data_IF_151058464481
#
_entry.id   IF_151058464481
#
_cell.length_a   1.000
_cell.length_b   1.000
_cell.length_c   1.000
_cell.angle_alpha   90.00
_cell.angle_beta   90.00
_cell.angle_gamma   90.00
#
_symmetry.space_group_name_H-M   'P 1'
#
loop_
_entity.id
_entity.type
_entity.pdbx_description
1 polymer ?
#
# COMPACT_ATOMS: atom_id res chain seq x y z
N UNK A 1 15.08 3.69 -13.77
CA UNK A 1 14.16 3.75 -14.91
C UNK A 1 12.71 3.82 -14.33
N UNK A 2 12.08 4.52 -14.75
CA UNK A 2 10.51 4.84 -14.96
C UNK A 2 10.15 3.88 -15.10
N UNK A 3 8.99 3.18 -14.54
CA UNK A 3 8.31 2.07 -14.59
C UNK A 3 7.23 2.50 -16.25
N UNK A 4 7.89 2.02 -17.64
CA UNK A 4 7.01 2.29 -18.69
C UNK A 4 5.29 2.11 -18.30
N UNK A 5 4.88 0.97 -18.15
CA UNK A 5 3.72 -0.21 -17.46
C UNK A 5 2.92 0.89 -16.82
N UNK A 6 3.18 0.96 -15.67
CA UNK A 6 2.98 2.83 -14.72
C UNK A 6 2.67 3.62 -15.48
N UNK A 7 3.75 4.48 -16.38
CA UNK A 7 3.22 5.71 -16.35
C UNK A 7 2.05 5.25 -17.88
N UNK A 8 2.27 4.36 -18.63
CA UNK A 8 1.30 4.16 -19.64
C UNK A 8 -0.02 3.75 -19.34
N UNK A 9 -0.50 3.14 -18.42
CA UNK A 9 -1.26 3.23 -17.44
C UNK A 9 -2.21 4.31 -16.61
N UNK A 10 -0.88 4.94 -16.24
CA UNK A 10 -1.76 6.82 -15.94
C UNK A 10 -2.26 7.32 -16.55
N UNK A 11 -1.21 7.35 -17.78
CA UNK A 11 -1.58 7.97 -18.88
C UNK A 11 -3.14 7.82 -19.47
N UNK A 12 -3.57 6.97 -19.38
CA UNK A 12 -4.63 6.12 -19.88
C UNK A 12 -5.84 5.82 -19.19
N UNK A 13 -5.54 6.38 -17.39
CA UNK A 13 -6.11 6.26 -16.47
C UNK A 13 -6.82 5.00 -16.59
N UNK A 14 -5.76 3.90 -16.70
CA UNK A 14 -6.25 2.22 -16.35
C UNK A 14 -4.87 2.11 -15.23
N UNK A 15 -4.98 2.61 -14.03
CA UNK A 15 -3.78 1.97 -12.85
C UNK A 15 -4.88 1.47 -11.82
N UNK A 16 -5.97 0.97 -12.28
CA UNK A 16 -6.60 0.40 -11.01
C UNK A 16 -6.13 -1.20 -11.30
N UNK A 17 -5.86 -2.20 -10.25
CA UNK A 17 -5.64 -3.41 -10.38
C UNK A 17 -5.88 -3.77 -8.66
N UNK A 18 -6.11 -5.11 -9.48
CA UNK A 18 -6.50 -6.75 -8.02
C UNK A 18 -5.56 -7.04 -7.79
N UNK A 19 -5.21 -6.74 -6.20
CA UNK A 19 -4.28 -7.53 -5.57
C UNK A 19 -4.77 -8.97 -5.26
N UNK A 20 -3.44 -9.71 -5.33
CA UNK A 20 -3.74 -11.24 -5.11
C UNK A 20 -3.94 -11.66 -3.56
N UNK A 21 -5.47 -12.38 -3.45
CA UNK A 21 -5.01 -12.32 -2.15
C UNK A 21 -4.32 -13.42 -1.26
N UNK A 22 -3.16 -13.70 -1.89
CA UNK A 22 -2.16 -14.68 -1.38
C UNK A 22 -1.59 -13.85 -0.42
N UNK A 23 -1.32 -12.43 -1.60
CA UNK A 23 -0.19 -11.18 -1.00
C UNK A 23 -0.68 -10.62 -0.27
N UNK A 24 -2.33 -10.10 0.03
CA UNK A 24 -2.82 -9.94 1.07
C UNK A 24 -2.90 -10.60 2.07
N UNK A 25 -2.76 -12.04 1.99
CA UNK A 25 -3.05 -12.85 3.52
C UNK A 25 -1.55 -12.49 3.77
N UNK A 26 -0.32 -12.45 3.36
CA UNK A 26 0.88 -12.40 3.86
C UNK A 26 1.49 -11.22 4.88
N UNK A 27 0.87 -10.17 3.76
CA UNK A 27 0.78 -8.61 4.92
C UNK A 27 -0.10 -9.29 6.13
N UNK A 28 -1.49 -9.23 6.07
CA UNK A 28 -2.66 -8.97 6.75
C UNK A 28 -2.30 -10.01 8.22
N UNK A 29 -1.95 -10.82 7.83
CA UNK A 29 -1.97 -11.64 9.58
C UNK A 29 -0.57 -11.23 10.44
N UNK A 30 -0.19 -10.02 9.68
CA UNK A 30 0.95 -9.23 10.32
C UNK A 30 0.09 -7.92 11.74
N UNK A 31 -1.29 -7.99 11.05
CA UNK A 31 -2.02 -7.10 11.61
C UNK A 31 -3.45 -7.38 12.27
N UNK A 32 -3.43 -8.58 12.24
CA UNK A 32 -4.72 -9.45 12.97
C UNK A 32 -5.20 -8.46 14.41
N UNK A 33 -4.53 -8.07 15.57
CA UNK A 33 -4.91 -7.62 16.33
C UNK A 33 -5.34 -6.20 16.69
N UNK A 34 -5.08 -5.55 15.23
CA UNK A 34 -5.44 -3.97 14.85
C UNK A 34 -7.29 -4.19 14.83
N UNK A 35 -7.44 -5.21 14.29
CA UNK A 35 -8.80 -5.54 13.65
C UNK A 35 -9.97 -5.48 14.57
N UNK A 36 -9.96 -5.89 15.39
CA UNK A 36 -10.97 -6.95 16.40
C UNK A 36 -11.54 -5.67 16.51
N UNK A 37 -13.17 -5.80 16.89
CA UNK A 37 -14.53 -4.82 17.68
C UNK A 37 -14.09 -3.93 16.29
N UNK A 38 -13.51 -3.70 15.27
CA UNK A 38 -13.45 -2.49 14.24
C UNK A 38 -13.95 -2.50 12.90
N UNK A 39 -14.14 -1.38 12.57
CA UNK A 39 -15.14 -1.05 11.34
C UNK A 39 -13.98 -0.91 10.58
N UNK A 40 -13.74 -1.92 9.27
CA UNK A 40 -12.70 -1.68 8.00
C UNK A 40 -13.60 -1.30 6.75
N UNK A 41 -12.81 -0.51 6.07
CA UNK A 41 -13.62 0.34 4.85
C UNK A 41 -12.40 -0.13 4.08
N UNK A 42 -13.05 -0.68 2.46
CA UNK A 42 -12.20 -1.09 1.41
C UNK A 42 -12.77 -0.32 0.28
N UNK A 43 -12.62 1.42 -0.03
CA UNK A 43 -12.99 2.20 -0.23
C UNK A 43 -12.32 2.51 -2.06
N UNK A 44 -11.74 1.13 -2.70
CA UNK A 44 -10.95 1.43 -4.15
C UNK A 44 -11.63 -0.27 -4.45
N UNK A 45 -12.38 -0.38 -4.28
CA UNK A 45 -12.56 -2.02 -4.30
C UNK A 45 -13.54 -2.35 -4.59
N UNK A 46 -13.85 -2.99 -6.06
CA UNK A 46 -15.55 -3.57 -6.15
C UNK A 46 -15.94 -4.67 -5.54
N UNK A 47 -16.89 -5.09 -4.52
CA UNK A 47 -16.70 -5.95 -3.60
C UNK A 47 -16.53 -7.74 -4.11
N UNK A 48 -17.65 -7.66 -5.87
CA UNK A 48 -17.30 -8.66 -6.45
C UNK A 48 -16.30 -9.28 -6.90
N UNK A 49 -15.37 -8.28 -6.76
CA UNK A 49 -13.77 -8.27 -7.89
C UNK A 49 -12.83 -8.58 -6.77
N UNK A 50 -12.98 -7.67 -5.92
CA UNK A 50 -11.92 -7.03 -4.83
C UNK A 50 -11.34 -8.29 -3.95
N UNK A 51 -10.13 -8.53 -3.97
CA UNK A 51 -9.54 -9.94 -2.97
C UNK A 51 -9.64 -8.92 -1.85
N UNK A 52 -9.69 -8.02 -1.12
CA UNK A 52 -9.42 -6.80 0.24
C UNK A 52 -11.19 -7.49 0.45
N UNK A 53 -12.58 -7.38 -0.37
CA UNK A 53 -13.51 -7.61 0.51
C UNK A 53 -13.17 -9.79 0.49
N UNK A 54 -13.17 -10.06 -0.59
CA UNK A 54 -13.09 -11.50 -0.27
C UNK A 54 -12.85 -11.85 1.08
N UNK A 55 -11.00 -11.67 1.34
CA UNK A 55 -10.26 -11.53 2.47
C UNK A 55 -11.25 -11.32 3.45
N UNK A 56 -11.62 -10.19 3.65
CA UNK A 56 -11.85 -9.73 5.11
C UNK A 56 -13.51 -10.57 5.17
N UNK A 57 -14.34 -10.86 4.23
CA UNK A 57 -15.77 -11.31 4.50
C UNK A 57 -15.45 -12.90 5.26
N UNK A 58 -14.65 -13.47 4.29
CA UNK A 58 -14.06 -15.09 4.51
C UNK A 58 -13.43 -14.80 6.20
N UNK A 59 -12.42 -14.07 6.36
CA UNK A 59 -12.08 -14.02 7.98
C UNK A 59 -12.62 -13.12 8.61
N UNK A 60 -14.09 -12.63 8.80
CA UNK A 60 -14.55 -11.73 9.34
C UNK A 60 -15.12 -11.92 10.13
N UNK A 61 -15.40 -13.11 10.85
CA UNK A 61 -15.68 -13.71 12.55
C UNK A 61 -14.39 -14.26 13.06
N UNK A 62 -13.57 -14.58 12.27
CA UNK A 62 -12.02 -14.87 12.87
C UNK A 62 -11.30 -13.73 13.87
N UNK A 63 -11.58 -12.45 12.33
CA UNK A 63 -11.20 -10.95 12.48
C UNK A 63 -11.58 -10.68 14.14
N UNK A 64 -12.98 -11.13 14.40
CA UNK A 64 -13.65 -10.31 15.23
C UNK A 64 -14.01 -9.14 14.72
N UNK A 65 -14.43 -8.70 13.29
CA UNK A 65 -15.15 -7.42 12.77
C UNK A 65 -16.26 -7.07 13.72
N UNK A 66 -16.08 -5.79 13.59
CA UNK A 66 -17.95 -5.31 13.91
C UNK A 66 -18.44 -5.00 12.64
N UNK A 67 -17.69 -4.75 11.62
CA UNK A 67 -18.43 -4.06 10.62
C UNK A 67 -17.45 -4.06 9.28
N UNK A 68 -17.70 -4.44 7.77
CA UNK A 68 -16.97 -4.64 7.11
C UNK A 68 -17.58 -3.52 5.79
N UNK A 69 -17.29 -2.74 5.20
CA UNK A 69 -17.54 -1.22 4.38
C UNK A 69 -16.68 -1.71 3.12
N UNK A 70 -17.57 -1.89 2.02
CA UNK A 70 -16.73 -1.44 0.26
C UNK A 70 -17.56 -0.61 -0.49
N UNK A 71 -16.89 -0.19 -1.28
CA UNK A 71 -17.50 0.62 -2.01
C UNK A 71 -16.73 0.75 -3.64
N UNK A 72 -17.52 0.82 -4.39
CA UNK A 72 -17.42 0.89 -5.95
C UNK A 72 -17.61 2.04 -6.57
N UNK A 73 -16.58 2.46 -7.54
CA UNK A 73 -16.85 4.11 -7.64
C UNK A 73 -17.28 3.29 -9.94
N UNK A 74 -17.85 3.92 -10.36
CA UNK A 74 -18.96 4.21 -11.46
C UNK A 74 -18.02 4.42 -12.35
N UNK A 75 -17.18 4.85 -12.27
CA UNK A 75 -15.89 4.88 -13.72
C UNK A 75 -15.07 3.95 -13.62
N UNK A 76 -15.05 3.02 -12.69
CA UNK A 76 -13.83 1.71 -12.72
C UNK A 76 -14.16 1.27 -13.81
N UNK A 77 -12.90 0.86 -14.64
CA UNK A 77 -13.04 -0.19 -15.81
C UNK A 77 -12.52 -1.45 -15.63
N UNK A 78 -13.12 -1.69 -14.27
CA UNK A 78 -13.09 -3.60 -14.64
C UNK A 78 -14.44 -3.60 -13.36
N UNK A 79 -15.21 -2.86 -13.41
CA UNK A 79 -16.39 -2.84 -12.90
C UNK A 79 -17.29 -4.26 -13.02
N UNK A 80 -18.07 -4.76 -12.46
CA UNK A 80 -18.73 -5.67 -12.89
C UNK A 80 -18.88 -7.35 -14.07
N UNK A 81 -17.84 -8.04 -13.66
CA UNK A 81 -18.30 -9.34 -14.47
C UNK A 81 -19.33 -9.95 -14.11
N UNK A 82 -19.47 -10.06 -12.83
CA UNK A 82 -20.94 -10.81 -12.37
C UNK A 82 -21.65 -10.11 -11.99
N UNK A 83 -21.89 -8.61 -11.53
CA UNK A 83 -22.73 -7.94 -11.29
C UNK A 83 -23.47 -7.69 -13.18
N UNK A 84 -22.70 -7.27 -14.35
CA UNK A 84 -23.15 -7.48 -15.73
C UNK A 84 -24.51 -8.56 -15.74
N UNK A 85 -23.67 -10.11 -15.24
CA UNK A 85 -24.34 -11.07 -15.10
C UNK A 85 -25.99 -11.00 -14.53
N UNK A 86 -25.64 -10.12 -13.36
CA UNK A 86 -26.86 -10.59 -12.39
C UNK A 86 -28.07 -9.00 -13.22
N UNK A 87 -27.65 -8.05 -13.69
CA UNK A 87 -28.57 -7.03 -14.46
C UNK A 87 -29.08 -7.33 -15.71
N UNK A 88 -28.21 -8.85 -16.08
CA UNK A 88 -28.92 -8.76 -17.15
C UNK A 88 -30.01 -10.11 -17.15
N UNK A 89 -30.36 -10.82 -16.25
CA UNK A 89 -31.14 -11.34 -15.74
C UNK A 89 -32.52 -10.68 -15.21
N UNK A 90 -32.31 -9.10 -15.15
CA UNK A 90 -33.29 -8.31 -15.17
C UNK A 90 -34.10 -7.51 -16.26
N UNK A 91 -33.04 -7.61 -17.35
CA UNK A 91 -33.37 -7.55 -18.99
C UNK A 91 -33.15 -5.56 -18.98
N UNK A 92 -32.11 -5.46 -17.93
CA UNK A 92 -31.90 -4.06 -17.78
C UNK A 92 -30.34 -3.93 -18.55
N UNK A 93 -29.96 -2.73 -19.21
CA UNK A 93 -28.71 -2.42 -19.71
C UNK A 93 -27.40 -2.26 -18.57
N UNK A 94 -26.92 -2.97 -18.48
CA UNK A 94 -25.56 -2.75 -17.55
C UNK A 94 -25.62 -1.34 -17.47
N UNK A 95 -26.07 -0.76 -16.45
CA UNK A 95 -25.52 0.92 -16.05
C UNK A 95 -24.22 0.53 -15.51
N UNK A 96 -22.89 0.73 -15.34
CA UNK A 96 -22.02 1.17 -14.41
C UNK A 96 -22.90 2.28 -13.13
N UNK A 97 -22.80 1.46 -12.29
CA UNK A 97 -23.60 2.00 -11.21
C UNK A 97 -22.45 2.03 -9.92
N UNK A 98 -22.44 3.53 -9.34
CA UNK A 98 -21.64 3.35 -7.79
C UNK A 98 -22.59 2.37 -6.84
N UNK A 99 -21.89 2.09 -6.18
CA UNK A 99 -22.28 1.38 -4.65
C UNK A 99 -21.98 1.04 -3.73
N UNK A 100 -22.08 0.45 -2.80
CA UNK A 100 -21.40 0.11 -0.76
C UNK A 100 -22.05 -0.94 -1.07
N UNK A 101 -21.23 -1.80 -0.28
CA UNK A 101 -21.69 -3.38 0.28
C UNK A 101 -21.27 -2.74 1.87
N UNK A 102 -22.13 -3.41 2.67
CA UNK A 102 -22.36 -3.32 4.14
C UNK A 102 -22.21 -4.70 4.90
N UNK A 103 -21.13 -5.20 5.40
CA UNK A 103 -21.58 -6.35 5.84
C UNK A 103 -21.15 -6.50 7.75
N UNK A 104 -22.50 -6.88 8.53
CA UNK A 104 -21.85 -7.09 10.05
C UNK A 104 -22.05 -8.19 10.68
N UNK A 105 -22.55 -9.26 9.77
CA UNK A 105 -21.92 -10.50 10.19
C UNK A 105 -22.36 -11.69 9.04
N UNK A 106 -21.54 -12.41 9.11
CA UNK A 106 -21.44 -13.81 7.78
C UNK A 106 -21.62 -15.04 8.75
N UNK A 107 -22.73 -15.61 7.94
CA UNK A 107 -23.18 -16.73 8.34
C UNK A 107 -22.63 -17.89 7.48
N UNK A 108 -22.87 -19.54 7.80
CA UNK A 108 -23.32 -20.29 6.41
C UNK A 108 -24.11 -20.14 6.47
N UNK A 109 -24.48 -19.89 5.12
CA UNK A 109 -26.06 -19.46 4.32
C UNK A 109 -26.22 -20.83 3.95
N UNK A 110 -25.31 -21.31 2.83
CA UNK A 110 -25.83 -22.93 2.63
C UNK A 110 -25.99 -24.05 3.08
N UNK A 111 -25.51 -23.70 4.30
CA UNK A 111 -26.07 -25.06 5.03
C UNK A 111 -24.50 -26.18 5.77
N UNK A 112 -23.32 -25.50 4.69
CA UNK A 112 -22.88 -27.41 4.76
C UNK A 112 -21.48 -27.04 5.94
N UNK A 113 -21.79 -26.21 6.82
CA UNK A 113 -20.87 -26.57 7.93
C UNK A 113 -19.55 -25.54 7.99
N UNK A 114 -19.38 -24.66 7.13
CA UNK A 114 -18.55 -24.50 7.01
C UNK A 114 -18.86 -22.79 6.41
N UNK A 115 -17.89 -21.57 6.59
CA UNK A 115 -18.49 -20.23 5.94
C UNK A 115 -17.01 -20.05 4.84
N UNK A 116 -17.70 -19.96 3.32
CA UNK A 116 -16.52 -19.57 3.08
C UNK A 116 -17.32 -18.68 1.48
N UNK A 117 -16.29 -18.68 0.23
CA UNK A 117 -17.52 -17.64 -0.69
C UNK A 117 -18.10 -17.89 -1.08
N UNK A 118 -19.03 -19.26 -1.19
CA UNK A 118 -20.18 -19.28 -1.60
C UNK A 118 -21.35 -18.56 -0.66
N UNK A 119 -21.19 -18.54 1.00
CA UNK A 119 -22.30 -18.33 1.43
C UNK A 119 -22.02 -16.71 1.39
N UNK A 120 -20.53 -16.14 1.54
CA UNK A 120 -20.80 -15.00 0.98
C UNK A 120 -21.13 -14.11 -0.43
N UNK A 121 -21.04 -14.97 -1.38
CA UNK A 121 -22.33 -15.11 -2.64
C UNK A 121 -23.88 -14.64 -1.95
N UNK A 122 -24.23 -15.86 -1.19
CA UNK A 122 -25.39 -16.03 -1.63
C UNK A 122 -25.80 -14.55 -0.55
N UNK A 123 -25.15 -14.56 0.57
CA UNK A 123 -25.42 -13.12 1.44
C UNK A 123 -25.48 -11.61 0.11
N UNK A 124 -24.62 -11.75 -0.90
CA UNK A 124 -24.68 -10.36 -1.44
C UNK A 124 -25.87 -10.25 -2.31
N UNK A 125 -26.09 -11.67 -2.84
CA UNK A 125 -27.46 -12.10 -3.87
C UNK A 125 -28.81 -11.92 -2.95
N UNK A 126 -28.89 -12.43 -1.45
CA UNK A 126 -30.02 -12.41 -1.00
C UNK A 126 -30.45 -11.07 0.23
N UNK A 127 -29.64 -10.26 0.56
CA UNK A 127 -29.61 -9.08 1.23
C UNK A 127 -29.15 -8.50 1.46
N UNK A 128 -31.06 -7.71 0.27
CA UNK A 128 -31.16 -6.47 -0.25
C UNK A 128 -30.75 -5.05 0.81
N UNK A 129 -30.52 -5.46 2.28
CA UNK A 129 -29.99 -4.46 2.72
C UNK A 129 -28.39 -4.52 3.28
N UNK A 130 -27.72 -5.19 2.79
CA UNK A 130 -26.14 -5.13 2.44
C UNK A 130 -25.65 -4.55 0.88
N UNK A 131 -26.44 -4.09 0.69
CA UNK A 131 -25.96 -3.20 -0.84
C UNK A 131 -26.87 -2.13 -1.28
N UNK A 132 -26.02 -0.98 -1.19
CA UNK A 132 -27.01 -0.16 -1.33
C UNK A 132 -26.06 0.76 -2.26
N UNK A 133 -27.21 1.57 -3.34
CA UNK A 133 -26.30 2.74 -4.44
C UNK A 133 -25.82 3.76 -3.72
N UNK A 134 -24.88 4.53 -4.56
CA UNK A 134 -23.62 5.75 -3.96
C UNK A 134 -24.12 6.43 -5.41
N UNK A 135 -24.00 7.77 -5.12
CA UNK A 135 -23.83 8.52 -6.10
C UNK A 135 -23.01 8.34 -7.44
N UNK A 136 -21.54 8.38 -6.53
CA UNK A 136 -20.11 8.36 -7.57
C UNK A 136 -19.56 7.33 -7.55
N UNK A 137 -19.21 6.89 -5.73
CA UNK A 137 -18.69 6.32 -5.45
C UNK A 137 -16.86 6.36 -5.43
N UNK A 138 -16.70 7.88 -5.64
CA UNK A 138 -15.80 8.41 -5.58
C UNK A 138 -15.34 8.67 -4.30
N UNK A 139 -14.28 7.69 -3.80
CA UNK A 139 -13.49 8.39 -2.16
C UNK A 139 -13.68 9.80 -1.93
N UNK A 140 -13.82 10.94 -2.88
CA UNK A 140 -13.74 12.63 -2.24
C UNK A 140 -14.55 13.23 -2.32
N UNK A 141 -16.30 12.04 -2.48
CA UNK A 141 -17.20 11.82 -2.66
C UNK A 141 -18.10 12.22 -1.28
N UNK A 142 -18.83 13.42 -0.46
CA UNK A 142 -19.77 13.31 0.55
C UNK A 142 -19.57 12.16 0.88
N UNK A 143 -20.44 11.38 0.65
CA UNK A 143 -20.97 9.82 1.08
C UNK A 143 -19.97 8.74 1.08
N UNK A 144 -18.66 9.25 0.44
CA UNK A 144 -17.26 8.00 0.33
C UNK A 144 -16.88 8.82 1.53
N UNK A 145 -16.25 10.26 1.96
CA UNK A 145 -15.92 10.92 3.53
C UNK A 145 -16.56 10.46 4.61
N UNK A 146 -18.08 10.18 4.59
CA UNK A 146 -18.68 10.01 5.51
C UNK A 146 -18.88 8.58 5.70
N UNK A 147 -18.85 7.53 4.72
CA UNK A 147 -18.33 6.64 5.16
C UNK A 147 -16.92 6.16 5.64
N UNK A 148 -15.82 6.87 5.38
CA UNK A 148 -14.53 7.32 6.15
C UNK A 148 -14.31 7.63 7.54
N UNK A 149 -15.06 8.88 7.62
CA UNK A 149 -15.56 8.80 8.94
C UNK A 149 -16.05 8.05 9.78
N UNK A 150 -16.88 7.26 9.84
CA UNK A 150 -17.37 5.83 10.12
C UNK A 150 -16.62 4.95 10.38
N UNK A 151 -15.63 4.49 9.51
CA UNK A 151 -14.39 4.01 9.85
C UNK A 151 -13.27 3.68 10.60
N UNK A 152 -13.03 2.26 11.47
CA UNK A 152 -11.59 2.67 12.23
C UNK A 152 -10.24 2.43 11.22
N UNK A 153 -10.54 1.78 10.12
CA UNK A 153 -9.32 1.06 9.40
C UNK A 153 -10.05 1.34 8.08
N UNK A 154 -8.34 2.12 7.21
CA UNK A 154 -8.84 1.45 6.20
C UNK A 154 -7.95 0.57 5.16
N UNK A 155 -8.45 -0.47 4.73
CA UNK A 155 -7.50 -1.54 3.78
C UNK A 155 -7.77 -1.75 2.38
N UNK A 156 -6.84 -0.62 1.65
CA UNK A 156 -7.32 -1.25 0.08
C UNK A 156 -5.95 -1.10 -0.90
N UNK A 157 -6.15 -0.92 -2.43
CA UNK A 157 -5.65 -0.43 -2.95
C UNK A 157 -5.87 0.89 -3.99
N UNK A 158 -5.97 2.00 -3.61
CA UNK A 158 -6.30 3.38 -4.27
C UNK A 158 -5.55 3.19 -5.60
N UNK A 159 -6.32 3.68 -6.54
CA UNK A 159 -5.42 4.31 -8.01
C UNK A 159 -3.96 4.96 -7.23
N UNK A 160 -2.94 4.63 -7.95
CA UNK A 160 -1.41 4.75 -7.78
C UNK A 160 -1.38 6.42 -7.93
N UNK A 161 -1.89 7.10 -9.54
CA UNK A 161 -1.98 8.55 -9.81
C UNK A 161 -2.71 9.70 -8.70
N UNK A 162 -3.86 8.69 -7.85
CA UNK A 162 -4.23 9.65 -7.27
C UNK A 162 -3.57 9.38 -5.75
N UNK A 163 -2.66 8.85 -5.08
CA UNK A 163 -2.10 8.17 -3.69
C UNK A 163 -1.97 9.21 -3.04
N UNK A 164 -1.45 10.66 -3.57
CA UNK A 164 -0.78 11.51 -2.79
C UNK A 164 -2.55 12.35 -2.14
N UNK A 165 -2.58 12.55 -2.52
CA UNK A 165 -4.78 12.83 -2.29
C UNK A 165 -5.31 12.27 -1.52
N UNK A 166 -5.19 11.03 -1.48
CA UNK A 166 -5.57 9.52 -1.26
C UNK A 166 -4.87 10.13 0.84
N UNK A 167 -3.86 9.38 0.78
CA UNK A 167 -3.02 9.83 1.74
C UNK A 167 -3.40 11.08 2.65
N UNK A 168 -3.45 12.35 1.99
CA UNK A 168 -3.80 13.44 2.50
C UNK A 168 -5.27 13.06 3.21
N UNK A 169 -6.15 12.90 2.50
CA UNK A 169 -7.65 12.67 3.45
C UNK A 169 -7.29 11.18 4.58
N UNK A 170 -6.88 10.70 4.20
CA UNK A 170 -6.47 9.63 5.27
C UNK A 170 -5.82 10.09 6.55
N UNK A 171 -4.83 11.26 6.47
CA UNK A 171 -4.04 11.98 7.46
C UNK A 171 -5.11 12.94 7.99
N UNK A 172 -6.05 13.84 7.21
CA UNK A 172 -6.65 14.58 7.54
C UNK A 172 -7.79 14.14 8.45
N UNK A 173 -8.19 12.96 8.20
CA UNK A 173 -9.59 11.99 9.29
C UNK A 173 -8.93 11.50 10.32
N UNK A 174 -7.49 11.54 10.52
CA UNK A 174 -7.24 10.87 11.25
C UNK A 174 -6.95 9.53 11.47
N UNK A 175 -7.31 8.62 9.78
CA UNK A 175 -7.84 7.36 10.04
C UNK A 175 -6.32 6.35 10.16
N UNK A 176 -6.35 4.70 10.82
CA UNK A 176 -5.70 4.26 10.63
C UNK A 176 -5.92 3.51 9.19
N UNK A 177 -4.80 3.23 8.74
CA UNK A 177 -4.73 2.18 7.36
C UNK A 177 -3.72 1.49 6.93
N UNK A 178 -4.00 0.76 5.76
CA UNK A 178 -2.97 -0.48 5.47
C UNK A 178 -3.40 -0.40 3.59
N UNK A 179 -2.42 0.51 2.78
CA UNK A 179 -2.75 1.00 1.86
C UNK A 179 -1.31 0.29 0.67
N UNK A 180 -1.54 -0.19 -0.45
CA UNK A 180 -0.71 -0.42 -1.16
C UNK A 180 -0.14 1.09 -2.38
N UNK A 181 0.66 1.22 -2.52
CA UNK A 181 1.48 2.27 -3.38
C UNK A 181 2.84 1.71 -3.97
N UNK A 182 3.06 2.59 -5.02
CA UNK A 182 4.17 2.45 -5.38
C UNK A 182 5.29 2.82 -4.80
N UNK A 183 6.84 2.65 -4.36
CA UNK A 183 7.95 2.87 -3.83
C UNK A 183 7.97 4.38 -4.05
N UNK A 184 7.83 5.03 -5.30
CA UNK A 184 8.22 6.48 -5.80
C UNK A 184 7.44 7.00 -4.94
N UNK A 185 6.42 7.18 -4.53
CA UNK A 185 5.38 7.56 -3.33
C UNK A 185 6.39 8.14 -2.11
N UNK A 186 7.29 7.82 -1.63
CA UNK A 186 8.11 7.33 -0.92
C UNK A 186 8.84 9.21 -0.93
N UNK A 187 8.89 9.66 -2.57
CA UNK A 187 9.53 10.74 -3.20
C UNK A 187 8.95 12.31 -2.97
N UNK A 188 7.53 11.51 -2.55
CA UNK A 188 6.98 12.58 -3.13
C UNK A 188 6.87 13.94 -2.00
N UNK A 189 6.89 15.51 -1.90
CA UNK A 189 6.96 16.32 -1.24
C UNK A 189 6.06 16.22 0.14
N UNK A 190 4.76 15.58 -0.26
CA UNK A 190 3.49 15.13 0.66
C UNK A 190 3.61 14.16 1.49
N UNK A 191 4.89 13.07 1.27
CA UNK A 191 5.16 11.84 1.80
C UNK A 191 5.94 11.50 2.22
N UNK A 192 7.27 12.32 1.99
CA UNK A 192 8.39 11.92 2.46
C UNK A 192 8.77 12.78 3.74
N UNK A 193 7.86 13.52 4.39
CA UNK A 193 7.92 14.25 5.67
C UNK A 193 7.21 13.31 6.41
N UNK A 194 5.84 12.80 6.19
CA UNK A 194 5.20 11.60 7.12
C UNK A 194 5.76 10.79 7.66
N UNK A 195 7.14 10.01 6.66
CA UNK A 195 8.02 9.70 6.84
C UNK A 195 8.97 9.29 8.14
N UNK A 196 9.35 11.02 7.54
CA UNK A 196 10.47 11.19 8.68
C UNK A 196 9.90 11.45 9.76
N UNK A 197 8.54 12.16 10.19
CA UNK A 197 8.06 12.53 11.19
C UNK A 197 7.45 10.98 12.30
N UNK A 198 7.67 9.80 11.34
CA UNK A 198 7.35 8.61 12.09
C UNK A 198 5.45 8.72 12.18
N UNK A 199 4.68 9.47 11.45
CA UNK A 199 3.56 9.29 10.99
C UNK A 199 2.68 8.17 10.04
N UNK A 200 3.79 7.43 8.82
CA UNK A 200 3.65 6.59 8.13
C UNK A 200 4.93 6.28 7.84
N UNK A 201 4.42 4.61 7.99
CA UNK A 201 5.68 3.66 7.19
C UNK A 201 5.47 2.76 6.44
N UNK A 202 6.37 2.06 6.14
CA UNK A 202 6.10 0.45 4.92
C UNK A 202 6.12 -0.89 5.72
N UNK A 203 5.33 -1.23 5.19
CA UNK A 203 4.57 -2.71 5.94
C UNK A 203 5.48 -3.60 5.61
N UNK A 204 5.55 -5.15 5.55
CA UNK A 204 6.23 -6.50 5.48
C UNK A 204 6.75 -6.52 3.58
N UNK A 205 5.84 -5.81 2.87
CA UNK A 205 5.74 -5.75 1.28
C UNK A 205 5.72 -7.02 0.41
N UNK A 206 6.45 -6.96 -0.93
CA UNK A 206 5.73 -8.12 -1.50
C UNK A 206 7.13 -8.98 -1.83
N UNK A 207 7.26 -9.92 -1.69
CA UNK A 207 8.29 -11.35 -1.79
C UNK A 207 8.85 -10.86 -3.70
N UNK A 208 10.65 -10.79 -3.48
CA UNK A 208 10.88 -10.56 -5.12
C UNK A 208 10.44 -8.72 -5.40
N UNK A 209 10.12 -8.08 -4.80
CA UNK A 209 10.23 -6.45 -5.16
C UNK A 209 9.28 -6.20 -6.47
N UNK A 210 8.48 -7.19 -7.01
CA UNK A 210 7.15 -7.32 -7.37
C UNK A 210 5.90 -7.75 -7.15
N UNK A 211 4.74 -6.58 -7.54
CA UNK A 211 3.69 -6.95 -7.07
C UNK A 211 3.31 -8.03 -8.39
N UNK A 212 2.65 -8.63 -9.05
CA UNK A 212 1.98 -9.08 -9.95
C UNK A 212 0.23 -9.48 -9.43
N UNK A 213 -0.60 -8.26 -10.74
CA UNK A 213 -1.65 -7.85 -10.16
C UNK A 213 -2.79 -8.64 -11.07
N UNK A 214 -4.35 -8.65 -11.00
CA UNK A 214 -5.00 -9.41 -11.71
C UNK A 214 -5.22 -8.29 -12.45
N UNK A 215 -5.22 -7.93 -14.19
CA UNK A 215 -5.89 -7.16 -14.95
C UNK A 215 -6.85 -7.48 -16.75
N UNK A 216 -7.78 -6.54 -16.76
CA UNK A 216 -8.08 -6.65 -17.67
C UNK A 216 -7.23 -6.33 -18.99
N UNK A 217 -6.28 -5.64 -18.42
CA UNK A 217 -5.41 -5.07 -19.85
C UNK A 217 -4.39 -5.81 -19.93
N UNK A 218 -3.95 -6.10 -21.63
CA UNK A 218 -2.74 -7.07 -21.98
C UNK A 218 -1.43 -6.14 -21.00
N UNK A 219 -1.11 -6.91 -20.53
CA UNK A 219 0.53 -6.97 -19.94
C UNK A 219 2.02 -6.81 -21.26
N UNK A 220 2.11 -5.64 -21.46
CA UNK A 220 3.97 -5.61 -22.39
C UNK A 220 4.84 -5.42 -22.02
N UNK A 221 4.57 -5.84 -20.31
CA UNK A 221 6.32 -6.44 -20.09
C UNK A 221 6.91 -7.82 -20.36
N UNK A 222 7.93 -7.57 -20.87
CA UNK A 222 8.97 -8.67 -21.20
C UNK A 222 9.67 -9.20 -20.47
N UNK A 223 9.37 -9.02 -18.97
CA UNK A 223 10.03 -9.99 -17.97
C UNK A 223 9.61 -11.60 -17.78
N UNK A 224 10.83 -12.28 -17.68
CA UNK A 224 10.88 -13.24 -17.74
C UNK A 224 9.93 -14.33 -16.63
N UNK A 225 9.52 -13.49 -15.70
CA UNK A 225 8.29 -13.91 -14.40
C UNK A 225 6.87 -13.43 -14.92
N UNK A 226 6.76 -13.41 -16.32
CA UNK A 226 5.44 -12.99 -16.80
C UNK A 226 4.07 -14.06 -16.52
N UNK A 227 3.08 -13.44 -16.24
CA UNK A 227 2.28 -14.77 -15.79
C UNK A 227 0.85 -14.21 -16.53
N UNK A 228 -0.16 -15.23 -17.07
CA UNK A 228 -1.02 -14.95 -17.79
C UNK A 228 -1.91 -13.99 -17.18
N UNK A 229 -2.84 -13.24 -17.73
CA UNK A 229 -3.61 -12.49 -17.27
C UNK A 229 -3.36 -11.60 -16.28
N UNK A 230 -1.76 -11.29 -16.10
CA UNK A 230 -1.24 -10.45 -15.13
C UNK A 230 -0.26 -9.77 -15.62
N UNK A 231 -0.21 -8.45 -14.75
CA UNK A 231 0.47 -7.14 -14.85
C UNK A 231 1.83 -7.05 -13.49
N UNK A 232 2.94 -6.76 -14.29
CA UNK A 232 4.01 -7.34 -13.14
C UNK A 232 4.35 -5.72 -13.21
N UNK A 233 4.00 -5.10 -11.85
CA UNK A 233 4.60 -3.88 -11.18
C UNK A 233 5.43 -4.02 -10.24
N UNK A 234 6.73 -3.36 -10.54
CA UNK A 234 7.85 -3.36 -9.39
C UNK A 234 8.19 -2.18 -8.54
N UNK A 235 8.61 -2.33 -7.30
CA UNK A 235 8.05 -1.34 -6.46
C UNK A 235 7.48 -1.10 -5.64
N UNK A 236 6.33 -1.76 -5.41
CA UNK A 236 5.17 -1.66 -4.48
C UNK A 236 5.74 -2.17 -3.88
N UNK A 237 5.09 -1.52 -2.24
CA UNK A 237 4.91 -1.51 -1.46
C UNK A 237 3.46 -1.31 -0.40
N UNK A 238 3.64 -1.98 0.76
CA UNK A 238 2.41 -1.12 1.69
C UNK A 238 3.01 -0.28 2.33
N UNK A 239 1.99 0.42 2.51
CA UNK A 239 2.00 2.12 3.56
C UNK A 239 0.99 1.79 5.03
N UNK A 240 1.63 2.22 5.88
CA UNK A 240 0.75 2.14 6.77
C UNK A 240 0.71 2.73 7.96
N UNK A 241 0.47 2.97 9.27
CA UNK A 241 0.22 3.88 10.51
C UNK A 241 -0.10 3.10 11.47
N UNK A 242 -0.52 1.41 11.03
CA UNK A 242 -0.79 0.58 12.15
C UNK A 242 0.77 -0.37 12.71
N UNK A 243 0.67 0.57 14.28
CA UNK A 243 2.30 -0.34 14.90
C UNK A 243 2.34 -2.01 14.82
N UNK A 244 3.47 -2.10 13.72
CA UNK A 244 3.90 -3.43 14.11
C UNK A 244 5.39 -4.05 14.23
N UNK A 245 5.66 -5.13 14.92
CA UNK A 245 6.80 -5.35 15.25
C UNK A 245 8.29 -5.14 14.39
N UNK A 246 7.59 -5.48 13.21
CA UNK A 246 9.05 -4.83 12.29
C UNK A 246 9.74 -3.58 12.54
N UNK A 247 9.13 -2.53 12.70
CA UNK A 247 10.21 -0.90 13.21
C UNK A 247 10.85 -1.36 14.63
N UNK A 248 10.50 -2.27 15.58
CA UNK A 248 11.16 -2.18 16.39
C UNK A 248 12.41 -3.39 16.13
N UNK A 249 12.77 -3.91 14.88
CA UNK A 249 13.69 -4.71 14.94
C UNK A 249 14.75 -3.74 14.70
N UNK A 250 15.74 -4.61 15.39
CA UNK A 250 17.19 -3.54 15.54
C UNK A 250 18.01 -4.41 14.30
N UNK A 251 18.84 -3.21 13.58
CA UNK A 251 19.58 -3.79 12.50
C UNK A 251 20.95 -4.20 12.74
N UNK A 252 21.38 -5.49 12.84
CA UNK A 252 22.91 -5.60 13.20
C UNK A 252 23.94 -4.83 11.87
N UNK A 253 24.60 -3.77 12.62
CA UNK A 253 25.87 -3.58 11.65
C UNK A 253 27.09 -4.09 12.31
N UNK A 254 27.49 -4.20 11.04
CA UNK A 254 28.62 -5.49 10.86
C UNK A 254 29.78 -4.09 10.40
N UNK A 255 29.74 -3.30 9.64
CA UNK A 255 30.96 -3.01 8.99
C UNK A 255 30.69 -1.76 9.61
N UNK A 256 32.68 -1.64 9.68
CA UNK A 256 33.14 -0.52 10.23
C UNK A 256 33.65 0.50 9.70
N UNK A 257 33.55 2.31 9.73
CA UNK A 257 33.90 3.17 9.19
C UNK A 257 35.58 3.32 8.76
N UNK A 258 35.12 3.28 7.04
CA UNK A 258 36.69 3.91 6.61
C UNK A 258 36.87 4.48 5.74
N UNK A 259 37.86 6.27 5.64
CA UNK A 259 37.65 6.85 4.33
C UNK A 259 37.43 6.50 2.80
N UNK A 260 38.43 5.46 2.80
CA UNK A 260 38.51 4.79 1.41
C UNK A 260 37.25 4.03 0.93
N UNK A 261 36.83 3.11 1.52
CA UNK A 261 35.22 2.96 1.69
C UNK A 261 33.82 3.59 1.57
N UNK A 262 33.87 4.76 2.20
CA UNK A 262 32.79 5.62 2.08
C UNK A 262 33.13 7.08 2.11
N UNK A 263 33.13 7.20 0.56
CA UNK A 263 33.79 8.58 0.18
C UNK A 263 32.66 9.77 0.77
N UNK A 264 33.06 10.45 1.16
CA UNK A 264 32.06 11.83 1.25
C UNK A 264 31.21 12.37 -0.25
N UNK A 265 29.97 12.82 0.19
CA UNK A 265 29.17 13.93 -1.01
C UNK A 265 30.43 15.16 -1.20
N UNK A 266 30.06 15.46 -2.44
CA UNK A 266 30.52 16.68 -3.23
C UNK A 266 29.58 17.90 -2.42
N UNK A 267 28.77 17.69 -1.93
CA UNK A 267 27.57 19.23 -1.38
C UNK A 267 26.76 19.07 -0.55
N UNK A 268 27.26 17.75 0.66
CA UNK A 268 27.01 17.74 1.96
C UNK A 268 27.96 16.74 2.89
N UNK A 269 27.90 17.47 3.97
CA UNK A 269 28.70 16.82 5.13
C UNK A 269 28.03 15.47 5.41
N UNK A 270 28.20 14.65 4.59
CA UNK A 270 27.68 13.18 5.13
C UNK A 270 28.60 11.90 3.89
N UNK A 271 28.31 10.80 4.45
CA UNK A 271 29.10 9.72 3.99
C UNK A 271 28.43 9.04 2.72
N UNK A 272 28.46 8.71 1.37
CA UNK A 272 27.97 7.60 0.95
C UNK A 272 27.89 6.18 1.25
N UNK A 273 26.46 5.69 1.49
CA UNK A 273 26.05 4.09 1.60
C UNK A 273 25.60 3.38 0.86
N UNK A 274 26.64 2.70 -0.16
CA UNK A 274 26.07 2.27 -1.22
C UNK A 274 24.88 1.56 -1.07
N UNK A 275 25.10 0.73 -0.16
CA UNK A 275 23.87 -0.96 0.29
C UNK A 275 23.35 -0.55 1.56
N UNK A 276 22.27 -0.67 1.95
CA UNK A 276 21.55 -0.85 3.79
C UNK A 276 22.48 -1.22 4.66
N UNK A 277 22.95 -2.70 3.77
CA UNK A 277 23.68 -3.80 4.70
C UNK A 277 25.22 -3.08 4.80
N UNK A 278 25.85 -2.15 4.12
CA UNK A 278 26.99 -1.69 4.46
C UNK A 278 26.52 -0.38 5.42
N UNK A 279 26.10 -0.28 6.11
CA UNK A 279 25.26 0.81 7.15
C UNK A 279 26.83 0.53 8.44
N UNK A 280 27.63 1.55 8.65
CA UNK A 280 29.10 0.85 9.47
C UNK A 280 28.42 1.54 10.85
N UNK A 281 28.67 0.43 11.64
CA UNK A 281 28.48 0.55 13.25
C UNK A 281 29.01 1.76 14.12
N UNK A 282 29.67 2.34 13.58
CA UNK A 282 31.23 3.23 14.25
C UNK A 282 30.53 4.96 14.01
N UNK A 283 30.22 4.80 12.89
CA UNK A 283 30.47 6.05 12.22
C UNK A 283 29.17 7.39 12.74
N UNK A 284 29.67 8.24 13.49
CA UNK A 284 28.75 8.88 14.13
C UNK A 284 28.12 10.55 13.55
N UNK A 285 28.84 10.69 12.09
CA UNK A 285 28.04 11.44 11.15
C UNK A 285 26.63 10.81 10.67
N UNK A 286 26.45 11.93 9.28
CA UNK A 286 25.14 11.62 8.71
C UNK A 286 25.65 10.91 7.39
N UNK A 287 24.96 9.94 6.78
CA UNK A 287 24.78 8.49 6.34
C UNK A 287 23.93 8.75 5.06
N UNK A 288 24.32 8.46 3.76
CA UNK A 288 23.42 8.93 2.20
C UNK A 288 23.06 7.58 1.92
N UNK A 289 21.93 6.58 2.70
CA UNK A 289 21.84 5.31 2.51
C UNK A 289 20.66 5.50 1.17
N UNK A 290 20.56 4.11 0.49
CA UNK A 290 19.42 3.79 -0.12
C UNK A 290 18.26 3.60 -0.04
N UNK A 291 16.95 4.33 -0.44
CA UNK A 291 15.79 4.21 -0.21
C UNK A 291 15.25 2.83 0.29
N UNK A 292 15.43 1.43 0.25
CA UNK A 292 15.27 0.21 0.67
C UNK A 292 15.79 0.32 2.19
N UNK A 293 16.67 1.25 2.73
CA UNK A 293 16.50 1.37 3.79
C UNK A 293 15.46 1.40 4.49
N UNK A 294 14.28 2.20 4.08
CA UNK A 294 13.02 1.93 4.48
C UNK A 294 12.17 0.72 4.86
N UNK A 295 12.90 -0.10 4.55
CA UNK A 295 12.16 -1.05 4.95
C UNK A 295 12.47 -1.90 6.35
N UNK A 296 13.78 -1.64 6.71
CA UNK A 296 14.07 -1.97 7.82
C UNK A 296 14.47 -0.75 8.49
N UNK A 297 13.88 0.39 8.65
CA UNK A 297 13.60 1.76 9.45
C UNK A 297 13.36 1.17 10.93
N UNK A 298 14.20 0.98 12.20
CA UNK A 298 13.88 1.35 13.17
C UNK A 298 13.96 2.96 13.42
N UNK A 299 13.06 3.44 13.48
CA UNK A 299 13.21 5.19 14.73
C UNK A 299 13.87 5.16 16.02
N UNK A 300 13.80 3.85 16.60
CA UNK A 300 15.20 4.38 17.86
C UNK A 300 16.37 4.16 17.52
N UNK A 301 16.48 3.05 16.50
CA UNK A 301 18.03 2.91 16.07
C UNK A 301 18.57 4.37 15.36
N UNK A 302 17.83 4.94 14.45
CA UNK A 302 18.43 5.62 13.48
C UNK A 302 17.22 6.88 13.93
N UNK A 303 18.14 8.02 12.96
CA UNK A 303 17.04 9.52 12.80
C UNK A 303 17.08 9.65 11.27
N UNK A 304 16.07 9.62 10.64
CA UNK A 304 16.14 10.41 9.17
C UNK A 304 16.48 11.82 9.25
N UNK A 305 17.38 12.05 8.42
CA UNK A 305 17.67 13.66 8.32
C UNK A 305 17.17 14.45 7.16
N UNK A 306 17.30 14.02 6.14
CA UNK A 306 17.12 14.44 4.59
C UNK A 306 16.83 13.49 4.02
N UNK A 307 15.98 14.02 2.62
CA UNK A 307 15.95 13.40 1.64
C UNK A 307 16.66 13.93 0.25
N UNK A 308 17.91 13.07 -0.24
CA UNK A 308 18.55 13.05 -1.53
C UNK A 308 19.27 14.63 -2.16
N UNK A 309 18.81 15.67 -1.09
CA UNK A 309 19.54 17.05 -1.59
C UNK A 309 20.41 17.38 -0.88
N UNK A 310 21.25 17.99 -1.37
CA UNK A 310 22.65 18.71 -0.53
C UNK A 310 21.98 19.73 -0.05
N UNK A 311 23.41 20.45 0.37
CA UNK A 311 22.96 22.51 1.01
C UNK A 311 22.69 23.02 -0.23
N UNK A 312 23.23 22.67 -1.82
CA UNK A 312 22.99 23.67 -2.94
C UNK A 312 21.66 23.52 -3.40
N UNK A 313 21.05 22.77 -3.04
CA UNK A 313 19.98 22.24 -3.32
C UNK A 313 19.90 21.11 -4.30
N UNK A 314 21.08 20.61 -5.08
CA UNK A 314 21.14 19.51 -6.26
C UNK A 314 21.27 17.88 -5.45
N UNK A 315 20.79 17.24 -6.07
CA UNK A 315 20.83 15.78 -6.11
C UNK A 315 22.35 15.63 -5.20
N UNK A 316 22.64 14.56 -3.98
CA UNK A 316 23.76 14.13 -3.86
C UNK A 316 24.93 13.79 -4.35
N UNK A 317 25.87 14.04 -4.61
CA UNK A 317 26.78 13.37 -5.71
C UNK A 317 28.27 13.11 -4.94
N UNK A 318 28.75 12.09 -5.37
CA UNK A 318 30.67 11.48 -5.45
C UNK A 318 31.00 12.00 -6.49
N UNK A 319 32.18 12.77 -6.15
CA UNK A 319 33.49 12.84 -7.34
C UNK A 319 32.03 13.25 -8.80
N UNK A 320 30.95 14.34 -8.61
CA UNK A 320 30.64 14.75 -9.88
C UNK A 320 29.41 13.85 -10.37
N UNK A 321 29.31 12.06 -9.67
CA UNK A 321 28.36 10.86 -10.07
C UNK A 321 27.56 11.19 -8.85
N UNK A 322 25.86 11.15 -9.49
CA UNK A 322 24.84 11.72 -8.14
C UNK A 322 24.46 10.47 -8.28
N UNK A 323 24.14 9.30 -7.37
CA UNK A 323 23.31 8.37 -6.58
C UNK A 323 21.90 8.17 -6.84
N UNK A 324 20.96 7.15 -7.39
CA UNK A 324 19.72 7.19 -7.38
C UNK A 324 19.42 7.52 -6.16
N UNK A 325 18.05 8.32 -5.68
CA UNK A 325 17.72 8.66 -4.33
C UNK A 325 18.40 8.34 -3.50
N UNK A 326 18.92 9.00 -2.44
CA UNK A 326 19.42 8.30 -0.86
C UNK A 326 18.80 9.44 -0.13
N UNK A 327 18.23 8.87 1.21
CA UNK A 327 17.78 9.05 2.73
C UNK A 327 18.87 9.25 3.11
N UNK A 328 18.86 10.77 3.62
CA UNK A 328 20.51 11.01 4.95
C UNK A 328 20.16 10.60 6.22
N UNK A 329 20.26 9.54 6.91
CA UNK A 329 20.33 9.09 8.19
C UNK A 329 21.20 9.05 8.85
N UNK A 330 20.89 9.30 10.27
CA UNK A 330 21.95 8.90 11.56
C UNK A 330 22.26 8.18 12.25
N UNK A 331 22.89 7.10 12.95
CA UNK A 331 23.18 6.02 13.95
C UNK A 331 22.78 6.57 15.09
N UNK A 332 21.93 6.06 16.24
CA UNK A 332 22.06 7.08 17.56
C UNK A 332 22.69 6.87 18.54
N UNK A 333 22.99 5.12 18.15
CA UNK A 333 24.12 4.80 18.98
C UNK A 333 25.28 3.88 18.40
N UNK A 334 26.25 4.75 17.82
CA UNK A 334 27.17 4.59 17.07
C UNK A 334 28.07 3.95 18.13
N UNK A 335 28.76 2.16 17.72
CA UNK A 335 29.65 1.72 18.75
C UNK A 335 30.93 2.92 18.97
N UNK A 336 31.29 2.81 20.19
CA UNK A 336 32.49 3.55 20.22
C UNK A 336 33.77 2.77 19.72
N UNK A 337 34.79 3.38 19.25
CA UNK A 337 36.23 2.40 18.47
C UNK A 337 37.18 1.81 19.48
#
# INVERSE_FOLDING_TARGET
MANKNLNSARKAKKDEFYTQISDIEKELQHYWAHFRGKTVLCNCDDPYESNFFKYFALNFNQLGLKKLICTCYNGSPVQGGELITFFKEFNEEPKKVAYKVEITEVKDMNGDGAVDLSDVKILLQNDKNVMSLLETGDFRSKECVDLLKEADLVVTNPPFSLFREYIGQLMNNDKKFLIIGHQNAITYKEIFPLIKENKIWLGYGFKGAAAHFFSPYKDIATAGDHKEHMIRVSGVNWFTNLEIPKRKEVMDLVCKYSPEEYPHYDNYDAIEVSKTANIPCDYEGIMGVPITFLDKYNPEQFEIVRFRKGDDGRDLCVNGKCPYFRILIRNKHPQKP
#
